data_IF_304314061027
#
_entry.id   IF_304314061027
#
_cell.length_a   1.000
_cell.length_b   1.000
_cell.length_c   1.000
_cell.angle_alpha   90.00
_cell.angle_beta   90.00
_cell.angle_gamma   90.00
#
_symmetry.space_group_name_H-M   'P 1'
#
loop_
_entity.id
_entity.type
_entity.pdbx_description
1 polymer ?
#
# COMPACT_ATOMS: atom_id res chain seq x y z
N UNK A 1 16.53 -75.34 52.90
CA UNK A 1 15.96 -74.61 52.90
C UNK A 1 16.91 -73.44 52.49
N UNK A 2 17.55 -72.93 51.47
CA UNK A 2 18.68 -72.30 51.02
C UNK A 2 18.43 -71.16 50.09
N UNK A 3 17.77 -69.88 50.68
CA UNK A 3 18.27 -68.74 49.89
C UNK A 3 18.88 -68.13 48.83
N UNK A 4 18.68 -68.09 47.68
CA UNK A 4 19.70 -67.57 46.82
C UNK A 4 19.27 -66.09 46.93
N UNK A 5 20.27 -65.36 47.05
CA UNK A 5 20.05 -63.75 46.92
C UNK A 5 21.06 -63.61 45.76
N UNK A 6 20.23 -62.74 44.76
CA UNK A 6 20.83 -62.30 43.33
C UNK A 6 20.95 -60.85 43.57
N UNK A 7 22.08 -60.28 42.83
CA UNK A 7 22.17 -59.00 43.45
C UNK A 7 21.73 -57.91 41.99
N UNK A 8 20.71 -57.28 42.19
CA UNK A 8 20.52 -56.19 41.20
C UNK A 8 21.41 -54.94 40.84
N UNK A 9 21.80 -55.60 39.28
CA UNK A 9 22.56 -54.13 38.57
C UNK A 9 21.59 -53.35 38.37
N UNK A 10 22.22 -51.71 38.62
CA UNK A 10 21.66 -50.46 38.87
C UNK A 10 22.15 -50.28 37.48
N UNK A 11 21.64 -50.24 36.32
CA UNK A 11 22.08 -49.71 35.10
C UNK A 11 21.48 -48.02 35.22
N UNK A 12 22.42 -47.23 35.23
CA UNK A 12 23.18 -45.98 35.18
C UNK A 12 22.51 -45.77 33.67
N UNK A 13 20.89 -45.18 33.42
CA UNK A 13 20.50 -44.29 32.32
C UNK A 13 21.40 -43.51 32.03
N UNK A 14 22.40 -42.76 31.12
CA UNK A 14 22.97 -41.76 30.25
C UNK A 14 21.97 -40.87 30.17
N UNK A 15 21.41 -40.15 30.83
CA UNK A 15 20.41 -38.93 29.97
C UNK A 15 20.99 -38.07 28.93
N UNK A 16 20.97 -38.84 27.78
CA UNK A 16 21.58 -37.55 27.10
C UNK A 16 21.16 -36.42 26.79
N UNK A 17 21.74 -35.25 26.85
CA UNK A 17 21.40 -33.92 27.36
C UNK A 17 21.30 -33.49 25.84
N UNK A 18 19.68 -33.27 25.30
CA UNK A 18 19.43 -32.48 23.91
C UNK A 18 19.97 -31.29 23.52
N UNK A 19 20.81 -31.16 22.31
CA UNK A 19 21.16 -29.96 22.24
C UNK A 19 20.67 -28.89 22.47
N UNK A 20 20.69 -27.89 22.79
CA UNK A 20 19.94 -26.65 22.81
C UNK A 20 19.60 -26.44 21.41
N UNK A 21 18.37 -26.17 21.01
CA UNK A 21 17.79 -25.77 20.10
C UNK A 21 18.27 -24.76 19.58
N UNK A 22 18.75 -24.52 18.21
CA UNK A 22 19.33 -23.68 18.00
C UNK A 22 18.45 -22.10 17.44
N UNK A 23 18.71 -21.35 17.98
CA UNK A 23 18.15 -19.84 18.32
C UNK A 23 18.62 -19.47 16.62
N UNK A 24 17.21 -19.14 16.32
CA UNK A 24 17.26 -17.83 15.45
C UNK A 24 16.50 -16.70 14.92
N UNK A 25 16.98 -15.76 14.37
CA UNK A 25 16.73 -14.03 14.27
C UNK A 25 17.43 -13.79 13.27
N UNK A 26 15.68 -13.20 12.62
CA UNK A 26 15.55 -12.62 10.86
C UNK A 26 15.14 -10.90 11.15
N UNK A 27 16.01 -10.13 10.94
CA UNK A 27 15.47 -9.23 11.19
C UNK A 27 16.34 -7.84 10.66
N UNK A 28 15.92 -6.85 10.67
CA UNK A 28 16.70 -5.63 10.46
C UNK A 28 17.64 -5.21 11.75
N UNK A 29 18.91 -4.69 11.33
CA UNK A 29 19.90 -3.84 11.87
C UNK A 29 19.61 -2.78 12.29
N UNK A 30 19.51 -2.90 13.92
CA UNK A 30 19.46 -1.38 14.32
C UNK A 30 20.57 -0.59 14.97
N UNK A 31 21.36 -1.29 15.84
CA UNK A 31 22.65 -0.65 16.23
C UNK A 31 23.98 -1.95 15.88
N UNK A 32 25.17 -1.24 15.46
CA UNK A 32 26.41 -1.83 16.01
C UNK A 32 27.21 -1.46 16.79
N UNK A 33 27.56 -2.40 17.93
CA UNK A 33 28.79 -2.04 18.54
C UNK A 33 29.97 -3.23 18.67
N UNK A 34 31.03 -3.19 18.14
CA UNK A 34 31.72 -4.36 17.74
C UNK A 34 31.07 -5.50 17.37
N UNK A 35 31.35 -6.71 18.06
CA UNK A 35 30.99 -7.55 17.55
C UNK A 35 29.45 -7.82 17.90
N UNK A 36 28.43 -6.99 18.25
CA UNK A 36 26.75 -6.94 19.17
C UNK A 36 26.76 -6.41 18.14
N UNK A 37 25.11 -6.67 17.92
CA UNK A 37 24.13 -5.91 17.13
C UNK A 37 22.56 -6.04 17.86
N UNK A 38 22.27 -5.00 17.62
CA UNK A 38 20.88 -4.94 18.20
C UNK A 38 19.83 -5.52 16.85
N UNK A 39 19.03 -6.32 16.54
CA UNK A 39 18.77 -6.78 15.88
C UNK A 39 16.90 -6.17 16.18
N UNK A 40 16.05 -5.58 15.23
CA UNK A 40 14.67 -5.75 15.08
C UNK A 40 14.21 -6.93 14.32
N UNK A 41 13.43 -7.76 14.98
CA UNK A 41 12.89 -8.77 14.77
C UNK A 41 11.69 -8.48 13.50
N UNK A 42 11.38 -9.58 12.60
CA UNK A 42 10.39 -9.37 11.97
C UNK A 42 9.07 -10.09 12.69
N UNK A 43 8.15 -8.94 12.57
CA UNK A 43 6.96 -9.56 12.98
C UNK A 43 6.24 -8.27 14.33
N UNK A 44 7.44 -7.42 14.45
CA UNK A 44 7.31 -6.61 15.66
C UNK A 44 7.24 -6.65 17.29
N UNK A 45 8.60 -8.14 17.38
CA UNK A 45 8.89 -8.44 18.68
C UNK A 45 10.06 -7.32 19.21
N UNK A 46 10.07 -7.73 20.10
CA UNK A 46 11.04 -6.71 21.00
C UNK A 46 12.51 -6.87 20.03
N UNK A 47 13.57 -5.58 20.02
CA UNK A 47 14.49 -6.24 19.66
C UNK A 47 15.34 -7.03 20.61
N UNK A 48 16.10 -7.59 19.31
CA UNK A 48 17.10 -8.87 20.20
C UNK A 48 18.27 -8.28 19.99
N UNK A 49 19.09 -8.88 21.04
CA UNK A 49 21.04 -8.46 21.18
C UNK A 49 21.68 -9.48 20.24
N UNK A 50 22.08 -9.54 19.46
CA UNK A 50 22.84 -10.76 18.75
C UNK A 50 24.26 -10.53 18.96
N UNK A 51 24.84 -11.38 19.25
CA UNK A 51 26.13 -11.22 19.63
C UNK A 51 27.07 -12.17 18.25
N UNK A 52 27.98 -11.70 17.54
CA UNK A 52 28.76 -12.25 16.86
C UNK A 52 30.11 -13.26 17.62
N UNK A 53 30.29 -14.52 17.45
CA UNK A 53 31.12 -14.96 18.13
C UNK A 53 32.47 -15.18 17.36
N UNK A 54 33.29 -15.64 17.74
CA UNK A 54 34.67 -15.17 17.43
C UNK A 54 34.87 -16.13 15.85
N UNK A 55 34.51 -16.88 15.92
CA UNK A 55 34.35 -18.32 15.03
C UNK A 55 33.11 -18.43 13.87
N UNK A 56 32.71 -17.39 14.32
CA UNK A 56 30.67 -16.91 13.16
C UNK A 56 31.29 -17.04 11.94
N UNK A 57 30.48 -17.92 10.80
CA UNK A 57 30.44 -17.69 9.20
C UNK A 57 29.87 -16.28 9.23
N UNK A 58 30.17 -15.50 8.56
CA UNK A 58 29.78 -14.14 8.03
C UNK A 58 29.67 -14.59 6.37
N UNK A 59 28.36 -14.60 6.22
CA UNK A 59 27.92 -14.76 4.45
C UNK A 59 26.89 -13.18 3.96
N UNK A 60 27.27 -12.80 3.11
CA UNK A 60 26.27 -12.03 2.55
C UNK A 60 25.09 -12.50 0.96
N UNK A 61 24.35 -12.25 0.97
CA UNK A 61 23.55 -12.76 0.67
C UNK A 61 22.38 -11.70 -0.68
N UNK A 62 22.29 -11.68 -2.12
CA UNK A 62 21.07 -11.13 -2.65
C UNK A 62 19.90 -11.20 -2.46
N UNK A 63 20.17 -12.41 -2.50
CA UNK A 63 18.59 -13.34 -2.90
C UNK A 63 18.26 -14.54 -2.16
N UNK A 64 19.49 -14.56 -0.53
CA UNK A 64 18.78 -15.68 0.09
C UNK A 64 19.35 -16.89 -0.62
N UNK A 65 19.52 -17.37 -1.27
CA UNK A 65 19.38 -18.39 -2.74
C UNK A 65 21.17 -18.47 -2.38
N UNK A 66 21.79 -17.45 -2.72
CA UNK A 66 23.24 -17.66 -3.24
C UNK A 66 23.44 -16.88 -1.97
N UNK A 67 24.80 -17.57 -1.69
CA UNK A 67 25.47 -16.91 -0.32
C UNK A 67 26.73 -16.57 -0.83
N UNK A 68 28.16 -15.25 -0.37
CA UNK A 68 29.43 -15.09 -0.15
C UNK A 68 29.20 -14.92 0.37
N UNK A 69 31.23 -14.99 1.25
CA UNK A 69 32.03 -14.95 2.24
C UNK A 69 32.01 -13.25 2.42
N UNK A 70 32.08 -12.91 3.37
CA UNK A 70 31.58 -11.90 4.08
C UNK A 70 32.02 -11.51 5.38
N UNK A 71 32.29 -10.42 5.98
CA UNK A 71 32.89 -9.42 7.11
C UNK A 71 32.27 -8.81 8.00
N UNK A 72 32.05 -8.69 8.98
CA UNK A 72 31.50 -7.82 9.84
C UNK A 72 31.38 -6.97 9.59
N UNK A 73 32.13 -5.67 8.87
CA UNK A 73 32.77 -4.86 8.80
C UNK A 73 31.97 -4.55 7.76
N UNK A 74 31.49 -5.27 6.47
CA UNK A 74 30.74 -5.19 5.65
C UNK A 74 29.31 -4.59 5.67
N UNK A 75 28.99 -5.26 7.40
CA UNK A 75 27.42 -4.89 7.92
C UNK A 75 27.09 -3.45 8.17
N UNK A 76 25.86 -3.02 7.79
CA UNK A 76 25.31 -1.32 8.07
C UNK A 76 24.19 -1.45 8.58
N UNK A 77 24.09 -0.28 9.57
CA UNK A 77 22.54 -0.10 9.93
C UNK A 77 21.51 -0.14 8.55
N UNK A 78 20.37 -0.82 9.31
CA UNK A 78 19.61 -0.84 8.22
C UNK A 78 19.82 -2.23 6.90
N UNK A 79 20.59 -2.47 7.44
CA UNK A 79 20.83 -4.26 6.80
C UNK A 79 20.27 -5.04 7.05
N UNK A 80 19.41 -6.19 6.70
CA UNK A 80 18.81 -7.39 7.34
C UNK A 80 19.97 -8.44 7.49
N UNK A 81 19.43 -9.17 8.70
CA UNK A 81 20.29 -10.35 9.12
C UNK A 81 19.52 -11.47 9.54
N UNK A 82 20.12 -12.67 9.15
CA UNK A 82 19.74 -14.17 9.64
C UNK A 82 20.53 -14.72 10.57
N UNK A 83 20.39 -14.58 11.57
CA UNK A 83 21.51 -14.89 12.44
C UNK A 83 21.35 -16.15 12.95
N UNK A 84 22.26 -17.21 13.20
CA UNK A 84 21.30 -18.39 14.02
C UNK A 84 22.65 -18.58 14.57
N UNK A 85 22.34 -19.19 15.85
CA UNK A 85 22.73 -19.55 17.20
C UNK A 85 22.92 -19.96 18.26
N UNK A 86 22.94 -20.03 19.47
CA UNK A 86 22.79 -20.71 20.73
C UNK A 86 22.06 -19.33 21.53
N UNK A 87 21.13 -19.97 21.88
CA UNK A 87 20.13 -18.72 22.57
C UNK A 87 21.01 -18.57 24.17
N UNK A 88 20.87 -17.11 24.50
CA UNK A 88 21.64 -16.86 26.03
C UNK A 88 20.11 -16.11 26.25
N UNK A 89 20.90 -15.18 27.59
CA UNK A 89 19.73 -14.92 28.66
C UNK A 89 18.86 -13.72 28.10
N UNK A 90 17.64 -13.65 28.55
CA UNK A 90 17.23 -12.10 28.20
C UNK A 90 16.13 -12.43 27.15
N UNK A 91 16.62 -13.14 25.84
CA UNK A 91 16.11 -13.31 24.68
C UNK A 91 17.21 -13.12 24.10
N UNK A 92 18.80 -12.68 24.27
CA UNK A 92 19.47 -12.48 23.40
C UNK A 92 20.26 -14.04 22.41
N UNK A 93 21.28 -13.67 21.43
CA UNK A 93 21.43 -14.59 20.48
C UNK A 93 23.04 -14.99 20.49
N UNK A 94 23.73 -15.69 21.11
CA UNK A 94 25.18 -15.43 20.74
C UNK A 94 25.04 -16.82 18.83
N UNK A 95 25.59 -15.58 18.07
CA UNK A 95 25.75 -16.23 16.53
C UNK A 95 26.58 -16.86 16.22
N UNK A 96 26.29 -18.02 15.80
CA UNK A 96 27.75 -18.92 14.99
C UNK A 96 27.25 -18.54 13.71
N UNK A 97 26.39 -18.79 13.07
CA UNK A 97 26.14 -17.88 11.57
C UNK A 97 25.32 -16.81 11.40
N UNK A 98 25.84 -15.81 11.05
CA UNK A 98 25.10 -14.99 9.62
C UNK A 98 25.38 -14.62 8.42
N UNK A 99 24.06 -13.84 7.97
CA UNK A 99 23.92 -13.93 6.90
C UNK A 99 23.01 -12.67 6.36
N UNK A 100 23.98 -11.79 6.02
CA UNK A 100 23.43 -10.63 5.67
C UNK A 100 22.98 -10.16 4.42
N UNK A 101 21.95 -9.47 4.42
CA UNK A 101 20.98 -9.06 3.44
C UNK A 101 21.43 -7.50 3.07
N UNK A 102 22.72 -7.03 1.75
CA UNK A 102 22.46 -5.35 2.23
C UNK A 102 20.84 -4.64 1.44
N UNK A 103 20.73 -3.62 2.36
CA UNK A 103 19.54 -3.00 2.41
C UNK A 103 19.48 -2.02 1.33
N UNK A 104 20.87 -1.92 0.10
CA UNK A 104 20.50 -1.35 -0.81
C UNK A 104 20.23 -2.30 -2.35
N UNK A 105 20.41 -3.01 -1.81
CA UNK A 105 20.17 -4.55 -2.83
C UNK A 105 18.81 -5.14 -2.84
N UNK A 106 17.89 -4.45 -1.45
CA UNK A 106 16.45 -5.21 -0.88
C UNK A 106 15.93 -3.74 -2.27
N UNK A 107 16.59 -2.36 -1.93
CA UNK A 107 16.01 -1.14 -2.28
C UNK A 107 16.15 -1.46 -3.68
N UNK A 108 17.35 -2.12 -4.28
CA UNK A 108 17.32 -1.84 -6.05
C UNK A 108 16.20 -3.28 -6.63
N UNK A 109 15.87 -4.40 -5.58
CA UNK A 109 14.90 -5.43 -5.68
C UNK A 109 13.74 -4.51 -6.09
N UNK A 110 13.60 -4.35 -4.76
CA UNK A 110 12.22 -3.75 -4.63
C UNK A 110 11.95 -2.52 -5.79
N UNK A 111 12.80 -1.44 -6.54
CA UNK A 111 12.34 -0.98 -7.36
C UNK A 111 12.60 -1.16 -8.66
N UNK A 112 13.27 -2.37 -8.82
CA UNK A 112 13.18 -3.32 -9.95
C UNK A 112 11.77 -3.66 -10.28
N UNK A 113 10.99 -4.42 -9.23
CA UNK A 113 9.80 -5.07 -9.25
C UNK A 113 8.88 -4.12 -9.40
N UNK A 114 8.88 -2.91 -8.81
CA UNK A 114 8.14 -2.00 -9.07
C UNK A 114 8.13 -1.26 -10.14
N UNK A 115 8.97 -0.79 -11.17
CA UNK A 115 8.95 -0.92 -12.51
C UNK A 115 8.74 -2.16 -13.75
N UNK A 116 8.61 -2.94 -12.90
CA UNK A 116 8.10 -4.43 -13.67
C UNK A 116 6.71 -4.51 -13.58
N UNK A 117 6.24 -4.27 -12.44
CA UNK A 117 4.62 -4.08 -12.33
C UNK A 117 4.06 -2.81 -13.03
N UNK A 118 4.89 -1.41 -12.92
CA UNK A 118 4.37 -0.61 -13.75
C UNK A 118 4.13 -0.60 -14.95
N UNK A 119 5.27 -1.47 -15.86
CA UNK A 119 5.24 -1.61 -17.08
C UNK A 119 4.43 -2.72 -17.52
N UNK A 120 3.97 -4.24 -16.61
CA UNK A 120 4.20 -5.39 -17.30
C UNK A 120 2.19 -5.18 -16.47
N UNK A 121 1.76 -4.27 -14.98
CA UNK A 121 1.28 -4.69 -14.63
C UNK A 121 -0.47 -4.47 -15.56
N UNK A 122 -1.35 -5.31 -14.82
CA UNK A 122 -2.74 -4.86 -15.20
C UNK A 122 -3.70 -5.05 -13.71
N UNK A 123 -4.80 -4.17 -13.36
CA UNK A 123 -5.57 -4.93 -12.53
C UNK A 123 -7.45 -4.69 -13.13
N UNK A 124 -8.07 -5.22 -12.37
CA UNK A 124 -9.55 -5.21 -12.52
C UNK A 124 -10.23 -6.21 -11.75
N UNK A 125 -11.54 -5.78 -11.94
CA UNK A 125 -12.53 -6.95 -11.13
C UNK A 125 -13.07 -8.52 -11.48
N UNK A 126 -12.59 -9.56 -11.15
CA UNK A 126 -13.15 -10.55 -11.80
C UNK A 126 -14.36 -11.03 -11.51
N UNK A 127 -14.47 -11.47 -13.12
CA UNK A 127 -16.07 -11.81 -13.62
C UNK A 127 -16.31 -13.04 -13.88
N UNK A 128 -15.32 -14.20 -14.16
CA UNK A 128 -15.35 -15.50 -13.92
C UNK A 128 -13.96 -15.74 -13.71
N UNK A 129 -13.87 -16.93 -13.03
CA UNK A 129 -12.88 -18.02 -13.08
C UNK A 129 -13.01 -19.27 -13.44
N UNK A 130 -12.43 -19.91 -14.74
CA UNK A 130 -12.46 -21.22 -15.61
C UNK A 130 -10.68 -22.00 -14.60
N UNK A 131 -11.28 -22.62 -13.68
CA UNK A 131 -10.19 -23.48 -13.53
C UNK A 131 -9.69 -24.60 -14.65
N UNK A 132 -10.95 -25.32 -15.40
CA UNK A 132 -10.38 -26.13 -16.20
C UNK A 132 -9.50 -25.40 -17.92
N UNK A 133 -9.80 -24.58 -17.77
CA UNK A 133 -8.98 -23.51 -19.01
C UNK A 133 -7.51 -22.87 -18.23
N UNK A 134 -7.62 -22.64 -17.05
CA UNK A 134 -6.74 -21.98 -16.05
C UNK A 134 -6.52 -20.51 -16.70
N UNK A 135 -8.28 -19.72 -16.93
CA UNK A 135 -8.23 -18.72 -17.23
C UNK A 135 -9.06 -17.83 -16.20
N UNK A 136 -8.83 -16.31 -16.18
CA UNK A 136 -9.66 -15.75 -15.31
C UNK A 136 -9.88 -14.24 -16.14
N UNK A 137 -11.37 -14.28 -16.41
CA UNK A 137 -11.67 -12.98 -17.06
C UNK A 137 -11.67 -11.58 -15.76
N UNK A 138 -11.27 -10.82 -16.39
CA UNK A 138 -11.14 -9.52 -15.48
C UNK A 138 -11.79 -8.66 -16.40
N UNK A 139 -12.27 -7.82 -15.30
CA UNK A 139 -13.11 -6.07 -16.24
C UNK A 139 -12.10 -5.22 -15.82
N UNK A 140 -11.42 -4.72 -16.15
CA UNK A 140 -10.59 -3.56 -16.55
C UNK A 140 -11.12 -2.01 -16.58
N UNK A 141 -11.95 -1.05 -16.15
CA UNK A 141 -12.52 -0.06 -16.90
C UNK A 141 -13.63 -0.63 -17.79
N UNK A 142 -13.38 -0.18 -19.06
CA UNK A 142 -14.19 -0.40 -20.05
C UNK A 142 -14.18 -1.83 -21.02
N UNK A 143 -12.52 -2.12 -20.81
CA UNK A 143 -11.94 -3.93 -21.07
C UNK A 143 -12.49 -4.97 -20.38
N UNK A 144 -12.54 -5.80 -21.22
CA UNK A 144 -12.52 -7.10 -20.40
C UNK A 144 -11.08 -7.68 -20.95
N UNK A 145 -10.58 -8.50 -20.12
CA UNK A 145 -8.74 -9.05 -19.98
C UNK A 145 -9.09 -9.98 -19.61
N UNK A 146 -8.73 -11.07 -20.33
CA UNK A 146 -8.77 -12.78 -20.48
C UNK A 146 -7.08 -12.83 -19.34
N UNK A 147 -7.01 -13.62 -18.47
CA UNK A 147 -5.63 -13.70 -17.67
C UNK A 147 -5.48 -15.32 -18.15
N UNK A 148 -4.41 -15.67 -18.20
CA UNK A 148 -4.14 -17.35 -18.63
C UNK A 148 -2.47 -17.57 -17.28
N UNK A 149 -3.44 -18.16 -16.99
CA UNK A 149 -2.14 -18.86 -15.66
C UNK A 149 -1.75 -20.08 -16.28
N UNK A 150 -0.09 -20.33 -15.62
CA UNK A 150 0.65 -21.30 -16.13
C UNK A 150 1.08 -22.45 -14.93
N UNK A 151 1.82 -22.81 -14.53
CA UNK A 151 2.28 -24.03 -13.60
C UNK A 151 3.11 -23.47 -12.35
N UNK A 152 3.51 -22.28 -13.86
CA UNK A 152 5.08 -21.23 -12.89
C UNK A 152 4.43 -19.87 -12.42
N UNK A 153 2.32 -19.54 -12.53
CA UNK A 153 2.10 -18.45 -12.15
C UNK A 153 1.79 -18.47 -10.64
N UNK A 154 2.31 -17.42 -9.88
CA UNK A 154 2.68 -17.58 -8.52
C UNK A 154 1.13 -16.50 -7.89
N UNK A 155 0.62 -16.88 -7.06
CA UNK A 155 -0.54 -16.78 -6.74
C UNK A 155 -0.35 -16.21 -5.13
N UNK A 156 -1.18 -15.33 -5.11
CA UNK A 156 -1.26 -14.63 -3.85
C UNK A 156 -2.46 -13.97 -3.37
N UNK A 157 -3.17 -14.09 -1.99
CA UNK A 157 -4.11 -13.27 -1.24
C UNK A 157 -3.32 -12.14 -0.40
N UNK A 158 -4.17 -10.80 -0.82
CA UNK A 158 -4.32 -9.83 0.25
C UNK A 158 -4.56 -10.32 2.07
N UNK A 159 -4.03 -10.01 2.88
CA UNK A 159 -4.41 -10.23 3.96
C UNK A 159 -5.89 -9.60 4.44
N UNK A 160 -6.81 -10.52 5.62
CA UNK A 160 -7.82 -9.76 5.81
C UNK A 160 -7.40 -8.09 6.36
N UNK A 161 -7.83 -6.93 6.07
CA UNK A 161 -7.66 -6.02 6.84
C UNK A 161 -6.53 -5.07 5.92
N UNK A 162 -5.50 -5.90 5.47
CA UNK A 162 -4.23 -4.94 4.55
C UNK A 162 -4.34 -5.12 2.84
N UNK A 163 -3.55 -4.03 2.28
CA UNK A 163 -3.64 -3.52 0.88
C UNK A 163 -2.31 -3.77 0.48
N UNK A 164 -1.11 -3.93 1.84
CA UNK A 164 0.12 -4.10 1.50
C UNK A 164 0.74 -5.60 0.85
N UNK A 165 1.34 -5.36 -0.24
CA UNK A 165 1.91 -6.13 -1.01
C UNK A 165 2.73 -7.29 0.03
N UNK A 166 3.27 -6.75 0.79
CA UNK A 166 4.55 -7.57 1.35
C UNK A 166 3.93 -8.32 2.67
N UNK A 167 2.43 -8.27 2.96
CA UNK A 167 1.73 -8.61 4.05
C UNK A 167 1.01 -10.29 3.19
N UNK A 168 0.96 -9.77 1.69
CA UNK A 168 0.02 -10.87 0.96
C UNK A 168 0.41 -12.36 0.96
N UNK A 169 -0.15 -13.41 1.22
CA UNK A 169 -0.11 -14.85 1.40
C UNK A 169 0.17 -15.56 0.27
N UNK A 170 0.60 -16.77 -0.03
CA UNK A 170 0.61 -17.51 -0.62
C UNK A 170 -1.03 -18.01 -1.13
N UNK A 171 -1.59 -18.26 -2.04
CA UNK A 171 -3.02 -18.62 -2.43
C UNK A 171 -2.96 -19.70 -4.03
N UNK A 172 -3.96 -19.44 -4.49
CA UNK A 172 -4.30 -20.59 -5.13
C UNK A 172 -5.35 -20.16 -5.94
N UNK A 173 -5.34 -20.32 -7.73
CA UNK A 173 -6.26 -19.91 -8.48
C UNK A 173 -7.76 -20.40 -7.84
N UNK A 174 -7.89 -21.37 -6.97
CA UNK A 174 -9.51 -21.76 -6.70
C UNK A 174 -9.77 -20.92 -5.59
N UNK A 175 -8.90 -19.83 -4.95
CA UNK A 175 -9.36 -18.84 -3.89
C UNK A 175 -9.69 -18.01 -4.33
N UNK A 176 -9.56 -17.25 -5.93
CA UNK A 176 -9.95 -16.24 -6.74
C UNK A 176 -11.25 -16.58 -6.66
N UNK A 177 -12.06 -15.58 -6.74
CA UNK A 177 -13.79 -15.32 -6.36
C UNK A 177 -14.11 -14.28 -7.74
N UNK A 178 -15.42 -14.49 -8.40
CA UNK A 178 -16.50 -13.50 -9.11
C UNK A 178 -16.49 -12.17 -7.82
N UNK A 179 -16.48 -10.92 -8.44
CA UNK A 179 -16.05 -9.83 -7.43
C UNK A 179 -14.76 -9.76 -6.92
N UNK A 180 -13.43 -10.57 -6.58
CA UNK A 180 -12.44 -10.04 -6.60
C UNK A 180 -11.78 -8.90 -7.09
N UNK A 181 -11.06 -8.24 -6.46
CA UNK A 181 -10.13 -7.28 -7.53
C UNK A 181 -8.93 -8.37 -7.35
N UNK A 182 -8.13 -8.07 -8.64
CA UNK A 182 -7.44 -8.63 -9.25
C UNK A 182 -6.29 -7.42 -9.45
N UNK A 183 -4.56 -8.07 -9.18
CA UNK A 183 -3.60 -7.38 -10.14
C UNK A 183 -3.07 -8.79 -10.70
N UNK A 184 -2.54 -8.57 -12.12
CA UNK A 184 -1.80 -8.94 -12.88
C UNK A 184 -0.37 -9.01 -13.34
N UNK A 185 0.52 -8.85 -13.05
CA UNK A 185 1.77 -9.19 -13.66
C UNK A 185 2.34 -10.40 -14.75
N UNK A 186 2.41 -9.91 -16.26
CA UNK A 186 2.07 -10.67 -16.93
C UNK A 186 2.60 -10.22 -18.60
N UNK A 187 2.72 -11.42 -19.29
CA UNK A 187 2.99 -10.22 -21.20
C UNK A 187 1.56 -10.23 -21.55
N UNK A 188 1.29 -9.64 -22.04
CA UNK A 188 0.36 -8.71 -22.62
C UNK A 188 0.62 -9.18 -24.35
N UNK A 189 -0.67 -9.38 -24.54
CA UNK A 189 -0.67 -9.37 -25.57
C UNK A 189 -1.04 -8.12 -26.86
N UNK A 190 -0.42 -8.03 -28.38
CA UNK A 190 -0.60 -6.47 -28.51
C UNK A 190 -1.65 -6.32 -28.45
N UNK A 191 -2.72 -6.32 -28.41
CA UNK A 191 -4.56 -5.71 -28.13
C UNK A 191 -4.58 -5.63 -26.42
N UNK A 192 -3.98 -6.05 -25.82
CA UNK A 192 -4.30 -5.80 -24.06
C UNK A 192 -5.40 -7.01 -23.86
N UNK A 193 -5.72 -7.48 -25.02
CA UNK A 193 -7.07 -8.48 -24.43
C UNK A 193 -6.53 -9.50 -23.35
N UNK A 194 -5.78 -9.89 -23.39
CA UNK A 194 -4.60 -11.05 -23.30
C UNK A 194 -3.60 -10.83 -22.22
N UNK A 195 -3.62 -11.60 -21.05
CA UNK A 195 -2.46 -11.78 -20.64
C UNK A 195 -2.03 -12.81 -20.02
N UNK A 196 -0.56 -13.68 -20.54
CA UNK A 196 -0.21 -14.75 -19.62
C UNK A 196 0.45 -14.47 -18.36
N UNK A 197 0.07 -14.90 -16.91
CA UNK A 197 0.33 -14.46 -16.07
C UNK A 197 1.80 -15.23 -15.21
N UNK A 198 2.26 -14.03 -14.70
CA UNK A 198 3.44 -14.66 -14.04
C UNK A 198 3.06 -14.70 -12.30
N UNK A 199 2.66 -13.33 -12.07
CA UNK A 199 2.14 -13.46 -10.77
C UNK A 199 0.84 -12.61 -10.51
N UNK A 200 -0.36 -13.20 -10.10
CA UNK A 200 -1.25 -12.74 -9.84
C UNK A 200 -1.05 -12.36 -7.74
N UNK A 201 -2.13 -11.36 -7.77
CA UNK A 201 -2.37 -10.65 -6.59
C UNK A 201 -4.24 -10.35 -6.24
N UNK A 202 -4.73 -11.17 -5.36
CA UNK A 202 -6.29 -11.33 -5.38
C UNK A 202 -6.66 -10.88 -3.97
N UNK A 203 -7.60 -10.38 -4.08
CA UNK A 203 -8.56 -10.02 -2.35
C UNK A 203 -10.25 -9.50 -3.05
N UNK A 204 -10.71 -9.77 -1.72
CA UNK A 204 -12.02 -9.16 -1.76
C UNK A 204 -12.01 -7.99 -0.89
N UNK A 205 -11.95 -6.77 -2.28
CA UNK A 205 -12.25 -5.42 -1.02
C UNK A 205 -14.00 -4.43 -1.42
N UNK A 206 -14.31 -3.97 -0.70
CA UNK A 206 -15.59 -3.16 -0.83
C UNK A 206 -15.46 -1.94 -1.02
N UNK A 207 -15.47 -0.91 -1.48
CA UNK A 207 -15.87 0.37 -1.81
C UNK A 207 -17.14 0.51 -0.71
N UNK A 208 -17.73 1.26 0.36
CA UNK A 208 -18.55 1.42 1.23
C UNK A 208 -18.67 2.77 0.88
N UNK A 209 -19.84 3.35 0.46
CA UNK A 209 -20.67 4.98 1.16
C UNK A 209 -21.35 4.95 1.45
N UNK A 210 -21.51 5.58 2.97
CA UNK A 210 -23.24 5.87 3.58
C UNK A 210 -22.79 6.68 4.74
N UNK A 211 -23.70 6.23 5.76
CA UNK A 211 -24.21 7.09 6.95
C UNK A 211 -23.81 6.32 8.43
N UNK A 212 -23.44 6.31 9.24
CA UNK A 212 -23.17 5.39 10.48
C UNK A 212 -25.18 4.89 10.80
N UNK A 213 -24.88 4.59 11.25
CA UNK A 213 -26.53 3.92 12.14
C UNK A 213 -25.91 4.21 13.53
N UNK A 214 -25.11 3.11 13.44
CA UNK A 214 -24.89 3.30 15.29
C UNK A 214 -23.22 2.57 15.40
N UNK A 215 -22.99 2.53 16.36
CA UNK A 215 -21.18 2.82 16.99
C UNK A 215 -20.84 1.56 17.91
N UNK A 216 -20.68 0.56 17.86
CA UNK A 216 -20.05 -0.37 19.22
C UNK A 216 -18.62 -0.15 19.48
N UNK A 217 -18.01 0.75 20.31
CA UNK A 217 -17.23 1.19 21.00
C UNK A 217 -16.50 -0.21 21.58
N UNK A 218 -17.03 -1.27 22.17
CA UNK A 218 -16.68 -2.37 22.70
C UNK A 218 -16.28 -3.14 22.54
N UNK A 219 -16.76 -3.08 20.58
CA UNK A 219 -16.06 -4.31 19.59
C UNK A 219 -15.59 -3.60 18.30
N UNK A 220 -15.14 -2.43 18.44
CA UNK A 220 -14.29 -1.68 17.81
C UNK A 220 -15.20 -1.58 16.21
N UNK A 221 -16.26 -1.60 16.25
CA UNK A 221 -17.08 -1.74 15.05
C UNK A 221 -18.37 -0.79 15.20
N UNK A 222 -18.91 -0.38 13.72
CA UNK A 222 -20.29 -0.18 13.42
C UNK A 222 -21.40 -0.32 12.60
N UNK A 223 -22.59 -0.02 12.48
CA UNK A 223 -23.31 -0.18 11.22
C UNK A 223 -23.01 0.90 10.26
N UNK A 224 -22.78 0.56 9.12
CA UNK A 224 -23.42 1.61 7.89
C UNK A 224 -24.15 1.32 7.35
N UNK A 225 -25.31 2.30 6.71
CA UNK A 225 -25.96 2.44 5.83
C UNK A 225 -25.40 2.80 4.21
N UNK A 226 -25.10 1.82 3.63
CA UNK A 226 -24.84 1.90 2.45
C UNK A 226 -25.15 2.10 1.33
N UNK A 227 -24.87 3.89 1.10
CA UNK A 227 -25.66 4.17 0.03
C UNK A 227 -26.28 3.60 -1.16
N UNK A 228 -25.18 2.25 -2.12
CA UNK A 228 -25.44 1.90 -3.40
C UNK A 228 -26.69 0.67 -2.92
N UNK A 229 -26.40 0.02 -1.92
CA UNK A 229 -27.31 -1.20 -1.64
C UNK A 229 -28.27 -1.30 -1.04
N UNK A 230 -28.35 0.17 0.00
CA UNK A 230 -29.17 0.45 0.54
C UNK A 230 -29.47 -0.61 1.91
N UNK A 231 -28.15 -1.12 1.80
CA UNK A 231 -28.10 -2.42 3.11
C UNK A 231 -27.51 -1.48 4.42
N UNK A 232 -28.20 -2.17 5.72
CA UNK A 232 -26.81 -1.73 6.69
C UNK A 232 -25.63 -3.19 6.54
N UNK A 233 -24.75 -2.96 6.45
CA UNK A 233 -23.18 -3.42 6.89
C UNK A 233 -22.31 -2.79 8.06
N UNK A 234 -21.88 -4.08 8.48
CA UNK A 234 -20.85 -4.28 9.85
C UNK A 234 -19.56 -4.05 9.20
N UNK A 235 -19.41 -3.02 9.71
CA UNK A 235 -17.43 -2.35 9.80
C UNK A 235 -16.48 -2.90 11.14
N UNK A 236 -16.07 -3.68 10.78
CA UNK A 236 -14.56 -3.76 12.21
C UNK A 236 -13.29 -2.70 11.82
N UNK A 237 -13.04 -1.94 12.91
CA UNK A 237 -11.87 -1.50 12.83
C UNK A 237 -11.03 -2.13 13.75
N UNK A 238 -9.45 -2.65 13.25
CA UNK A 238 -8.48 -3.07 13.59
C UNK A 238 -7.21 -2.00 13.73
N UNK A 239 -6.29 -2.63 14.01
CA UNK A 239 -5.25 -1.82 15.04
C UNK A 239 -4.54 -1.19 13.27
N UNK A 240 -4.80 -1.98 12.44
CA UNK A 240 -4.25 -1.87 10.95
C UNK A 240 -5.29 -0.53 10.05
N UNK A 241 -6.21 -0.70 10.54
CA UNK A 241 -7.41 0.51 9.89
C UNK A 241 -6.58 1.76 9.65
N UNK A 242 -6.81 2.93 8.83
CA UNK A 242 -6.07 3.77 8.68
C UNK A 242 -7.46 4.96 8.37
N UNK A 243 -7.63 5.31 10.01
CA UNK A 243 -8.97 6.49 9.86
C UNK A 243 -8.14 7.62 9.77
N UNK A 244 -9.18 8.72 8.92
CA UNK A 244 -9.25 9.82 8.43
C UNK A 244 -10.58 10.97 8.58
N UNK A 245 -9.86 12.18 8.90
CA UNK A 245 -11.20 13.01 8.68
C UNK A 245 -11.39 13.75 7.88
N UNK A 246 -12.03 14.12 6.67
CA UNK A 246 -11.64 15.46 5.98
C UNK A 246 -12.44 16.74 6.40
N UNK A 247 -11.43 17.50 6.42
CA UNK A 247 -11.63 18.84 6.95
C UNK A 247 -13.21 19.57 6.11
N UNK A 248 -13.57 20.20 6.58
CA UNK A 248 -14.99 20.90 5.90
C UNK A 248 -14.84 21.99 4.73
N UNK A 249 -13.78 22.90 4.75
CA UNK A 249 -13.46 23.28 3.56
C UNK A 249 -13.21 22.42 2.66
N UNK A 250 -12.12 21.48 2.88
CA UNK A 250 -11.66 20.69 1.50
C UNK A 250 -13.14 19.56 1.20
N UNK A 251 -13.93 19.41 1.86
CA UNK A 251 -15.28 18.95 1.58
C UNK A 251 -16.23 19.64 0.74
N UNK A 252 -16.53 20.95 0.97
CA UNK A 252 -16.94 21.68 0.37
C UNK A 252 -16.42 22.31 -1.14
N UNK A 253 -14.99 22.13 -1.22
CA UNK A 253 -14.48 21.96 -2.73
C UNK A 253 -14.72 20.76 -3.51
N UNK A 254 -14.48 19.76 -3.16
CA UNK A 254 -15.22 18.69 -3.88
C UNK A 254 -16.98 18.53 -4.05
N UNK A 255 -17.11 18.71 -2.98
CA UNK A 255 -18.66 18.67 -3.25
C UNK A 255 -19.35 19.59 -3.96
N UNK A 256 -18.74 20.81 -3.61
CA UNK A 256 -19.03 22.00 -4.88
C UNK A 256 -18.70 22.07 -6.47
N UNK A 257 -19.56 21.37 -7.46
CA UNK A 257 -18.63 21.40 -8.68
C UNK A 257 -18.01 22.92 -8.72
N UNK A 258 -16.84 23.12 -9.21
CA UNK A 258 -16.05 24.33 -8.91
C UNK A 258 -16.21 24.93 -9.93
N UNK A 259 -17.17 26.21 -9.71
CA UNK A 259 -17.65 27.36 -10.83
C UNK A 259 -18.30 28.03 -10.27
N UNK A 260 -18.32 28.30 -8.95
CA UNK A 260 -19.48 29.48 -8.67
C UNK A 260 -18.32 29.70 -6.98
N UNK A 261 -17.37 30.42 -7.28
CA UNK A 261 -16.40 30.69 -5.87
C UNK A 261 -15.51 31.85 -6.13
N UNK A 262 -15.74 32.70 -7.05
CA UNK A 262 -14.76 33.51 -6.86
C UNK A 262 -15.89 34.87 -7.33
N UNK A 263 -16.70 35.01 -6.52
CA UNK A 263 -16.85 36.39 -6.10
C UNK A 263 -16.84 36.96 -5.26
N UNK A 264 -15.17 38.00 -5.69
CA UNK A 264 -15.22 39.27 -5.00
C UNK A 264 -16.33 39.74 -4.23
N UNK A 265 -16.50 39.87 -2.51
CA UNK A 265 -17.00 41.25 -2.13
C UNK A 265 -16.26 41.78 -1.84
N UNK A 266 -16.56 43.34 -2.66
CA UNK A 266 -15.83 44.51 -2.39
C UNK A 266 -15.79 45.35 -3.16
N UNK A 267 -16.84 46.32 -3.09
CA UNK A 267 -16.97 47.69 -3.92
C UNK A 267 -18.29 48.45 -4.88
N UNK A 268 -18.91 48.82 -3.21
CA UNK A 268 -20.07 49.77 -3.19
C UNK A 268 -19.47 50.85 -3.97
N UNK A 269 -20.13 51.59 -5.20
CA UNK A 269 -19.89 52.84 -5.00
C UNK A 269 -19.95 53.27 -6.86
N UNK A 270 -21.10 53.91 -6.76
CA UNK A 270 -21.58 54.98 -7.84
C UNK A 270 -22.21 54.40 -8.98
N UNK A 271 -23.27 55.53 -9.36
CA UNK A 271 -24.18 55.54 -10.67
C UNK A 271 -23.57 56.59 -11.26
N UNK A 272 -23.60 56.53 -12.84
CA UNK A 272 -23.36 58.00 -14.01
C UNK A 272 -23.37 57.89 -15.06
N UNK A 273 -24.01 57.82 -16.14
CA UNK A 273 -23.11 58.35 -17.15
C UNK A 273 -23.55 58.03 -18.53
N UNK A 274 -24.94 57.99 -19.11
CA UNK A 274 -24.99 57.50 -20.49
C UNK A 274 -24.02 58.38 -21.58
N UNK A 275 -24.37 57.58 -22.66
CA UNK A 275 -23.76 58.28 -23.71
C UNK A 275 -23.30 57.62 -24.66
N UNK A 276 -23.63 57.19 -25.87
CA UNK A 276 -23.88 57.37 -27.56
C UNK A 276 -22.55 57.00 -28.42
N UNK A 277 -22.56 56.04 -29.31
CA UNK A 277 -22.39 56.10 -30.42
C UNK A 277 -20.77 56.46 -30.94
N UNK A 278 -20.72 55.46 -31.99
CA UNK A 278 -19.98 56.68 -33.61
C UNK A 278 -19.13 56.03 -33.99
N UNK A 279 -19.00 55.28 -34.73
CA UNK A 279 -18.19 55.80 -36.04
C UNK A 279 -16.78 54.81 -36.15
N UNK A 280 -16.40 54.64 -37.18
CA UNK A 280 -15.90 54.14 -38.39
C UNK A 280 -13.89 54.07 -38.29
N UNK A 281 -13.92 52.98 -39.31
CA UNK A 281 -11.90 52.73 -39.59
C UNK A 281 -11.79 54.00 -40.38
N UNK A 282 -10.43 53.69 -41.06
CA UNK A 282 -10.08 53.42 -41.95
C UNK A 282 -8.39 52.46 -41.78
N UNK A 283 -8.31 51.63 -42.66
CA UNK A 283 -7.04 50.61 -43.36
C UNK A 283 -6.04 51.21 -43.19
N UNK A 284 -4.18 50.56 -43.01
CA UNK A 284 -3.74 49.93 -43.65
C UNK A 284 -2.34 50.87 -44.28
N UNK A 285 -1.49 50.44 -44.35
CA UNK A 285 -1.05 49.53 -44.84
C UNK A 285 0.92 49.26 -44.11
N UNK A 286 1.78 48.82 -45.12
CA UNK A 286 2.54 47.54 -44.46
C UNK A 286 4.08 47.90 -44.59
N UNK A 287 5.06 46.91 -44.24
CA UNK A 287 6.36 47.10 -44.62
C UNK A 287 7.47 47.24 -43.98
N UNK A 288 8.23 46.32 -43.54
CA UNK A 288 9.87 45.75 -43.54
C UNK A 288 10.47 45.79 -42.40
N UNK A 289 11.16 44.97 -41.97
CA UNK A 289 12.66 44.97 -41.75
C UNK A 289 13.04 44.09 -40.72
N UNK A 290 13.80 42.71 -40.92
CA UNK A 290 14.28 42.60 -39.61
C UNK A 290 15.65 42.87 -40.17
N UNK A 291 17.24 42.20 -39.42
CA UNK A 291 16.96 41.57 -37.78
C UNK A 291 18.14 42.40 -37.14
N UNK A 292 18.23 41.99 -35.94
CA UNK A 292 19.35 41.59 -35.67
C UNK A 292 19.64 40.80 -33.80
N UNK A 293 20.18 40.02 -33.25
CA UNK A 293 21.25 39.60 -32.28
C UNK A 293 21.00 40.48 -30.91
N UNK A 294 20.83 39.22 -30.27
CA UNK A 294 20.84 39.88 -28.28
C UNK A 294 20.83 38.53 -27.63
N UNK A 295 21.08 37.90 -26.31
CA UNK A 295 21.38 36.47 -26.02
C UNK A 295 20.42 37.06 -24.89
N UNK A 296 19.91 35.54 -24.67
CA UNK A 296 18.35 35.95 -23.27
C UNK A 296 19.05 35.44 -22.01
N UNK A 297 18.87 36.66 -21.16
CA UNK A 297 18.73 36.76 -19.56
C UNK A 297 17.35 35.81 -18.76
N UNK A 298 18.34 34.71 -18.24
CA UNK A 298 17.09 34.03 -17.49
C UNK A 298 15.94 34.51 -16.96
N UNK A 299 14.75 33.94 -17.12
CA UNK A 299 13.72 34.32 -16.52
C UNK A 299 13.16 32.75 -16.04
N UNK A 300 13.22 32.46 -14.34
CA UNK A 300 12.57 31.53 -14.55
C UNK A 300 10.93 31.96 -13.64
N UNK A 301 10.15 31.40 -14.40
CA UNK A 301 8.64 31.74 -14.48
C UNK A 301 8.27 30.17 -14.98
N UNK A 302 8.14 29.33 -14.10
CA UNK A 302 7.46 28.18 -14.22
C UNK A 302 5.93 28.08 -14.79
N UNK A 303 5.13 28.27 -16.13
CA UNK A 303 3.68 28.12 -16.42
C UNK A 303 3.42 26.98 -16.13
N UNK A 304 2.79 26.77 -14.71
CA UNK A 304 1.49 26.09 -14.72
C UNK A 304 0.67 25.91 -15.76
N UNK A 305 0.47 26.03 -16.77
CA UNK A 305 -0.42 26.16 -17.96
C UNK A 305 -0.85 24.54 -18.37
N UNK A 306 -1.61 23.91 -17.60
CA UNK A 306 -2.30 22.72 -16.91
C UNK A 306 -3.86 23.12 -18.15
N UNK A 307 -3.97 22.93 -19.19
CA UNK A 307 -5.13 22.76 -20.05
C UNK A 307 -6.71 22.28 -19.32
N UNK A 308 -7.62 22.23 -19.06
CA UNK A 308 -8.20 21.56 -17.89
C UNK A 308 -9.18 20.78 -19.28
N UNK A 309 -8.90 19.45 -19.50
CA UNK A 309 -9.59 18.96 -20.27
C UNK A 309 -9.86 17.40 -19.73
N UNK A 310 -10.65 16.92 -19.79
CA UNK A 310 -11.83 15.50 -19.26
C UNK A 310 -11.25 14.86 -18.14
N UNK A 311 -12.37 15.60 -16.99
CA UNK A 311 -12.40 15.06 -15.93
C UNK A 311 -12.02 13.16 -15.89
N UNK A 312 -10.68 13.11 -15.03
CA UNK A 312 -10.84 12.17 -14.30
C UNK A 312 -11.32 12.15 -12.88
N UNK A 313 -11.63 11.02 -12.72
CA UNK A 313 -12.59 10.70 -11.38
C UNK A 313 -11.14 10.61 -10.24
N UNK A 314 -11.28 11.73 -9.54
CA UNK A 314 -10.20 12.02 -8.24
C UNK A 314 -9.95 11.20 -7.49
N UNK A 315 -9.39 10.16 -7.77
CA UNK A 315 -8.87 9.37 -6.51
C UNK A 315 -8.35 10.00 -5.56
N UNK A 316 -9.33 9.65 -4.18
CA UNK A 316 -9.01 10.46 -3.18
C UNK A 316 -7.90 9.40 -1.87
N UNK A 317 -7.77 8.26 -2.87
CA UNK A 317 -6.70 7.22 -1.79
C UNK A 317 -5.12 8.16 -1.97
N UNK A 318 -4.74 9.05 -3.09
CA UNK A 318 -3.24 9.92 -2.65
C UNK A 318 -3.36 10.93 -1.84
N UNK A 319 -4.31 11.41 -1.60
CA UNK A 319 -4.80 12.48 -0.38
C UNK A 319 -4.92 12.13 0.83
N UNK A 320 -5.59 10.87 0.85
CA UNK A 320 -5.72 10.15 2.24
C UNK A 320 -4.02 10.54 3.25
N UNK A 321 -3.47 10.26 2.92
CA UNK A 321 -2.15 10.43 3.69
C UNK A 321 -1.74 11.27 4.27
N UNK A 322 -2.82 12.32 3.96
CA UNK A 322 -1.63 14.08 4.12
C UNK A 322 -2.77 14.50 5.10
N UNK A 323 -4.36 13.82 5.51
CA UNK A 323 -5.65 14.07 6.10
C UNK A 323 -5.29 14.02 7.52
N UNK A 324 -6.45 15.05 8.35
CA UNK A 324 -5.85 14.34 9.83
C UNK A 324 -6.40 13.07 9.61
N UNK A 325 -5.36 12.50 11.02
CA UNK A 325 -6.34 11.08 11.69
C UNK A 325 -7.63 11.76 12.37
N UNK A 326 -8.22 10.30 12.38
CA UNK A 326 -9.46 10.30 13.77
C UNK A 326 -9.45 9.19 14.10
N UNK A 327 -10.25 9.07 15.05
CA UNK A 327 -10.74 7.71 15.87
C UNK A 327 -11.77 7.32 15.47
N UNK A 328 -12.50 5.88 15.98
CA UNK A 328 -13.78 5.68 16.19
C UNK A 328 -14.80 6.51 17.18
N UNK A 329 -13.39 6.70 18.43
CA UNK A 329 -14.43 7.42 19.33
C UNK A 329 -15.14 9.08 19.13
N UNK A 330 -14.68 9.39 17.70
CA UNK A 330 -14.63 10.73 17.38
C UNK A 330 -16.10 10.77 16.33
N UNK A 331 -16.13 9.83 15.75
CA UNK A 331 -17.25 9.60 15.01
C UNK A 331 -18.38 9.60 15.34
N UNK A 332 -19.80 9.41 14.48
CA UNK A 332 -21.16 10.29 15.15
C UNK A 332 -22.03 9.62 14.15
N UNK A 333 -23.25 8.29 15.05
CA UNK A 333 -24.47 8.47 14.48
C UNK A 333 -24.99 9.31 13.27
N UNK A 334 -25.24 9.20 11.85
CA UNK A 334 -25.75 10.36 11.16
C UNK A 334 -24.65 10.60 10.56
N UNK A 335 -23.80 10.76 10.80
CA UNK A 335 -21.88 10.76 9.67
C UNK A 335 -22.13 10.29 8.80
N UNK A 336 -21.66 10.70 7.40
CA UNK A 336 -21.12 10.00 5.89
C UNK A 336 -19.77 9.42 6.15
N UNK A 337 -19.64 8.74 5.25
CA UNK A 337 -18.26 7.60 5.70
C UNK A 337 -18.03 7.46 4.44
N UNK A 338 -16.71 7.60 3.46
CA UNK A 338 -16.31 6.91 2.44
C UNK A 338 -15.44 5.57 3.17
N UNK A 339 -15.22 4.10 2.86
CA UNK A 339 -14.46 3.40 3.43
C UNK A 339 -14.06 2.31 2.39
N UNK A 340 -12.87 1.78 2.39
CA UNK A 340 -12.12 1.12 1.74
C UNK A 340 -12.11 -0.26 2.88
N UNK A 341 -13.42 -1.42 2.12
CA UNK A 341 -13.05 -2.07 3.46
C UNK A 341 -12.70 -3.65 2.81
N UNK A 342 -12.33 -4.61 3.93
CA UNK A 342 -11.79 -6.17 3.27
C UNK A 342 -12.70 -6.87 4.08
N UNK A 343 -12.98 -7.97 3.48
CA UNK A 343 -13.99 -9.29 3.52
C UNK A 343 -13.90 -10.40 3.08
N UNK A 344 -14.58 -11.14 3.56
CA UNK A 344 -14.42 -13.08 3.10
C UNK A 344 -15.93 -13.09 2.39
N UNK A 345 -15.73 -12.59 1.24
CA UNK A 345 -16.97 -12.62 0.66
C UNK A 345 -18.06 -11.73 0.47
N UNK A 346 -19.25 -11.64 -0.07
CA UNK A 346 -20.05 -10.13 -0.61
C UNK A 346 -20.30 -9.71 0.61
N UNK A 347 -20.88 -10.95 2.13
CA UNK A 347 -21.19 -10.38 2.83
C UNK A 347 -21.01 -10.15 4.51
N UNK A 348 -20.81 -9.26 5.32
CA UNK A 348 -19.95 -8.93 5.97
C UNK A 348 -19.84 -9.87 7.22
N UNK A 349 -19.15 -9.31 8.21
CA UNK A 349 -18.80 -8.28 8.40
C UNK A 349 -17.28 -8.16 7.64
N UNK A 350 -17.19 -6.60 7.25
CA UNK A 350 -16.02 -5.92 6.51
C UNK A 350 -14.98 -5.37 7.71
N UNK A 351 -13.57 -5.56 7.42
CA UNK A 351 -12.84 -4.85 8.27
C UNK A 351 -12.35 -3.49 7.40
N UNK A 352 -12.37 -2.92 8.02
CA UNK A 352 -11.58 -1.19 7.42
C UNK A 352 -10.39 -1.37 7.01
N UNK A 353 -9.90 -1.07 5.87
CA UNK A 353 -8.38 -0.75 5.34
C UNK A 353 -8.65 0.71 5.90
N UNK A 354 -9.36 1.36 5.12
CA UNK A 354 -9.19 3.20 5.21
C UNK A 354 -10.25 3.67 5.14
N UNK A 355 -10.81 4.79 6.29
CA UNK A 355 -12.13 5.72 6.53
C UNK A 355 -12.07 6.39 6.51
N UNK A 356 -12.84 7.31 5.93
CA UNK A 356 -13.09 8.99 5.91
C UNK A 356 -13.93 9.53 6.19
N UNK A 357 -13.79 10.29 7.07
CA UNK A 357 -15.28 10.87 7.49
C UNK A 357 -15.05 11.93 7.04
N UNK A 358 -16.54 12.98 7.06
CA UNK A 358 -16.47 14.45 6.73
C UNK A 358 -16.98 14.79 5.52
N UNK A 359 -17.44 13.10 4.51
CA UNK A 359 -17.17 13.66 2.92
C UNK A 359 -19.02 13.96 2.71
N UNK A 360 -19.85 14.50 3.80
CA UNK A 360 -21.28 14.86 2.95
C UNK A 360 -21.10 15.18 2.27
N UNK A 361 -20.83 16.28 1.77
CA UNK A 361 -20.69 17.13 0.62
C UNK A 361 -20.36 16.42 -0.54
N UNK A 362 -19.57 15.34 -0.44
CA UNK A 362 -18.99 14.69 -1.63
C UNK A 362 -20.14 13.86 -1.83
N UNK A 363 -20.63 12.77 -1.03
CA UNK A 363 -22.11 12.36 -1.05
C UNK A 363 -23.02 12.62 -1.57
N UNK A 364 -23.44 13.99 -1.47
CA UNK A 364 -24.73 14.70 -1.81
C UNK A 364 -23.93 15.36 -3.24
N UNK A 365 -23.18 15.53 -3.84
CA UNK A 365 -22.91 16.13 -4.89
C UNK A 365 -22.74 16.19 -5.84
N UNK A 366 -23.09 16.48 -7.26
CA UNK A 366 -23.47 16.01 -8.82
C UNK A 366 -21.91 14.96 -9.18
N UNK A 367 -20.96 15.04 -8.55
CA UNK A 367 -19.34 14.05 -8.65
C UNK A 367 -20.07 12.72 -7.97
N UNK A 368 -20.74 12.28 -7.30
CA UNK A 368 -20.80 11.46 -5.80
C UNK A 368 -20.39 10.28 -6.21
N UNK A 369 -21.18 10.22 -7.64
CA UNK A 369 -20.91 8.72 -8.64
C UNK A 369 -19.49 8.35 -8.90
N UNK A 370 -18.89 9.60 -9.42
CA UNK A 370 -17.60 9.56 -9.95
C UNK A 370 -15.95 9.46 -8.94
N UNK A 371 -16.55 9.59 -7.64
CA UNK A 371 -15.67 9.37 -6.53
C UNK A 371 -15.51 8.10 -6.05
N UNK A 372 -14.00 7.65 -5.96
CA UNK A 372 -13.51 6.36 -5.76
C UNK A 372 -12.15 6.56 -4.61
N UNK A 373 -12.11 5.39 -3.66
CA UNK A 373 -11.19 5.14 -3.04
C UNK A 373 -10.85 4.22 -4.10
N UNK A 374 -9.05 4.05 -4.58
CA UNK A 374 -8.76 2.69 -5.23
C UNK A 374 -7.67 2.16 -4.19
N UNK A 375 -8.33 0.57 -3.53
CA UNK A 375 -7.83 0.21 -2.41
C UNK A 375 -6.07 -0.17 -3.34
N UNK A 376 -5.47 0.10 -4.71
CA UNK A 376 -4.50 -0.01 -5.40
C UNK A 376 -3.53 1.05 -5.23
N UNK A 377 -3.94 2.19 -4.47
CA UNK A 377 -3.86 3.84 -4.72
C UNK A 377 -3.27 3.70 -3.20
N UNK A 378 -3.94 2.86 -2.09
CA UNK A 378 -3.09 2.89 -0.61
C UNK A 378 -2.33 2.17 -0.01
N UNK A 379 -2.11 1.04 -1.28
CA UNK A 379 -0.80 -0.07 -0.59
C UNK A 379 0.27 0.91 -1.33
N UNK A 380 0.47 1.58 -2.06
CA UNK A 380 1.86 2.20 -2.98
C UNK A 380 2.32 3.68 -2.20
N UNK A 381 1.49 4.07 -1.29
CA UNK A 381 1.71 5.58 -0.01
C UNK A 381 3.24 5.30 0.58
N UNK A 382 3.92 4.04 0.44
CA UNK A 382 4.63 3.86 1.48
C UNK A 382 6.41 3.99 1.00
N UNK A 383 6.75 3.98 -0.28
CA UNK A 383 7.65 4.12 -1.24
C UNK A 383 7.81 5.58 -1.79
N UNK A 384 6.96 6.99 -1.53
CA UNK A 384 7.32 7.99 -2.22
C UNK A 384 8.33 9.02 -0.76
N UNK A 385 8.99 9.09 -0.38
CA UNK A 385 9.26 9.80 0.62
C UNK A 385 10.70 9.75 1.19
N UNK A 386 11.65 9.90 0.06
CA UNK A 386 12.74 9.89 0.31
C UNK A 386 14.32 10.23 -0.85
N UNK A 387 13.64 10.88 -1.68
CA UNK A 387 14.42 11.65 -2.88
C UNK A 387 15.28 12.81 -2.48
N UNK A 388 15.62 13.18 -1.23
CA UNK A 388 16.50 14.15 -1.26
C UNK A 388 18.02 14.43 -1.69
N UNK A 389 18.02 14.55 -2.73
CA UNK A 389 19.49 14.19 -3.41
C UNK A 389 20.21 15.73 -2.75
N UNK A 390 21.32 14.98 -2.68
CA UNK A 390 22.54 16.05 -2.42
C UNK A 390 23.20 16.98 -3.78
N UNK A 391 23.04 18.27 -3.46
CA UNK A 391 23.80 18.96 -3.99
C UNK A 391 24.90 18.74 -4.08
#
# INVERSE_FOLDING_TARGET
>A
MGAVTAPLALTSVASAQAAPAAGRVLGTVKSISGNTLTVAPDGGAAPTTVTVGDGARIQQSADMKTVSAATLDQLAVGDRVLATGTPGDGGALTATRLIMIKSAAIAQRNAASQADWAKRGSGGIVKSVDAGANTIAISSGKKDITVTTTGSTIYRRYAPGSVKFEEAQPSTLAAIQPGDQLRVRGDKSPDGANITADEIVSGTFKNLSGTIVSINAAANSFVIKDLATKKNETVIISDASDLHAMPPEMAARFGGGGAAGMRRPGGEGAPGGGGQAGAERPAGPPAGGSPTGGPPSGGTGGSFGGRPGGGRAADLATMIPRLPKTTLAALKPGEALMIVASGNGSAGPFTAITLLSGVEPLLTGPAASEMTISPWSLGSGGAEGGGGGPQ
#
